data_IF_898983521090
#
_entry.id   IF_898983521090
#
_cell.length_a   1.000
_cell.length_b   1.000
_cell.length_c   1.000
_cell.angle_alpha   90.00
_cell.angle_beta   90.00
_cell.angle_gamma   90.00
#
_symmetry.space_group_name_H-M   'P 1'
#
loop_
_entity.id
_entity.type
_entity.pdbx_description
1 polymer ?
#
# COMPACT_ATOMS: atom_id res chain seq x y z
N UNK A 1 7.11 17.38 22.17
CA UNK A 1 7.54 15.67 23.08
C UNK A 1 8.64 15.24 22.02
N UNK A 2 9.39 14.60 22.55
CA UNK A 2 11.03 14.18 22.32
C UNK A 2 10.99 12.59 22.16
N UNK A 3 11.20 12.09 21.42
CA UNK A 3 11.36 10.81 20.85
C UNK A 3 13.00 10.40 20.62
N UNK A 4 13.11 9.06 20.85
CA UNK A 4 14.80 8.24 19.87
C UNK A 4 14.39 8.59 18.34
N UNK A 5 13.54 8.04 17.78
CA UNK A 5 13.13 8.15 16.66
C UNK A 5 11.64 8.70 16.13
N UNK A 6 11.75 9.20 15.26
CA UNK A 6 10.70 9.57 14.08
C UNK A 6 10.60 9.22 13.16
N UNK A 7 9.89 8.45 12.04
CA UNK A 7 10.04 7.97 11.33
C UNK A 7 8.85 8.00 10.25
N UNK A 8 8.98 8.93 9.44
CA UNK A 8 7.83 9.48 8.41
C UNK A 8 8.34 8.73 7.09
N UNK A 9 6.60 8.40 7.51
CA UNK A 9 6.10 7.21 6.53
C UNK A 9 6.06 6.31 6.81
N UNK A 10 4.36 5.69 7.26
CA UNK A 10 4.55 3.69 7.73
C UNK A 10 4.32 3.16 6.04
N UNK A 11 5.01 2.97 5.45
CA UNK A 11 5.27 2.20 4.39
C UNK A 11 6.18 0.54 4.93
N UNK A 12 6.59 -0.09 4.13
CA UNK A 12 7.17 -1.08 4.19
C UNK A 12 8.71 -0.84 5.34
N UNK A 13 9.71 0.19 4.67
CA UNK A 13 10.44 0.65 5.04
C UNK A 13 10.69 1.26 6.74
N UNK A 14 9.27 1.96 6.91
CA UNK A 14 8.75 2.98 7.75
C UNK A 14 8.41 2.28 9.32
N UNK A 15 7.06 1.19 8.46
CA UNK A 15 6.73 0.20 10.02
C UNK A 15 8.07 -0.99 10.30
N UNK A 16 8.52 -0.78 9.31
CA UNK A 16 9.66 -2.24 9.98
C UNK A 16 10.49 -1.67 10.88
N UNK A 17 11.05 -0.78 10.41
CA UNK A 17 12.09 0.50 11.05
C UNK A 17 11.86 0.83 12.47
N UNK A 18 10.10 1.19 12.28
CA UNK A 18 9.76 1.22 13.53
C UNK A 18 9.60 0.43 14.75
N UNK A 19 9.02 -0.39 14.68
CA UNK A 19 9.03 -1.31 15.26
C UNK A 19 10.33 -2.21 15.97
N UNK A 20 11.43 -2.31 14.98
CA UNK A 20 12.20 -2.52 15.60
C UNK A 20 13.08 -1.83 16.22
N UNK A 21 13.09 -0.28 16.03
CA UNK A 21 13.86 0.43 16.67
C UNK A 21 12.82 0.31 18.07
N UNK A 22 11.57 0.12 18.14
CA UNK A 22 10.77 0.07 19.76
C UNK A 22 11.23 -1.32 20.42
N UNK A 23 11.27 -2.18 19.42
CA UNK A 23 12.12 -3.60 20.31
C UNK A 23 13.51 -3.68 21.16
N UNK A 24 14.42 -2.63 20.24
CA UNK A 24 15.64 -2.40 21.02
C UNK A 24 15.66 -0.90 21.97
N UNK A 25 14.21 -0.87 22.78
CA UNK A 25 13.82 0.01 23.71
C UNK A 25 14.41 1.75 23.45
N UNK A 26 13.84 2.23 22.35
CA UNK A 26 13.78 2.95 21.65
C UNK A 26 12.30 3.78 21.99
N UNK A 27 12.43 5.28 22.10
CA UNK A 27 11.10 5.89 22.24
C UNK A 27 10.31 6.10 20.42
N UNK A 28 9.45 5.57 19.51
CA UNK A 28 9.53 5.78 18.61
C UNK A 28 8.26 5.97 18.50
N UNK A 29 7.95 7.23 17.25
CA UNK A 29 6.63 8.01 16.61
C UNK A 29 6.82 7.55 15.22
N UNK A 30 5.68 7.21 14.21
CA UNK A 30 5.80 7.50 13.01
C UNK A 30 4.60 8.17 12.28
N UNK A 31 4.50 8.99 11.78
CA UNK A 31 4.46 10.07 11.12
C UNK A 31 3.43 9.53 10.06
N UNK A 32 2.35 9.78 9.38
CA UNK A 32 1.62 8.42 8.55
C UNK A 32 0.40 9.94 8.20
N UNK A 33 0.30 10.19 6.55
CA UNK A 33 -1.03 11.17 6.34
C UNK A 33 -2.37 10.87 5.69
N UNK A 34 -1.90 9.01 5.39
CA UNK A 34 -3.00 8.40 4.84
C UNK A 34 -3.40 7.00 5.56
N UNK A 35 -2.72 6.05 4.58
CA UNK A 35 -3.08 4.17 4.97
C UNK A 35 -1.91 3.91 5.58
N UNK A 36 -1.91 3.76 6.60
CA UNK A 36 -0.93 2.63 7.31
C UNK A 36 -0.50 1.51 6.61
N UNK A 37 0.76 1.28 6.43
CA UNK A 37 1.12 0.39 5.57
C UNK A 37 1.67 0.85 4.32
N UNK A 38 1.31 1.80 3.73
CA UNK A 38 1.67 2.76 3.09
C UNK A 38 1.29 1.67 1.45
N UNK A 39 1.70 2.75 0.52
CA UNK A 39 1.50 1.80 -0.89
C UNK A 39 1.63 0.43 -0.78
N UNK A 40 2.33 -0.29 -0.52
CA UNK A 40 2.45 -1.33 -0.97
C UNK A 40 1.51 -2.48 -0.22
N UNK A 41 0.90 -2.24 0.86
CA UNK A 41 0.06 -3.07 1.53
C UNK A 41 -1.52 -2.87 1.12
N UNK A 42 -1.79 -0.93 0.77
CA UNK A 42 -3.07 -0.35 0.06
C UNK A 42 -3.14 -0.58 -1.11
N UNK A 43 -2.14 -0.33 -1.72
CA UNK A 43 -2.28 0.25 -3.44
C UNK A 43 -1.37 -0.53 -4.15
N UNK A 44 -0.62 -1.79 -3.92
CA UNK A 44 0.77 -2.47 -4.59
C UNK A 44 0.57 -3.20 -4.43
N UNK A 45 2.04 -4.39 -3.34
CA UNK A 45 2.32 -5.66 -3.47
C UNK A 45 0.92 -6.76 -3.16
N UNK A 46 0.01 -6.02 -1.82
CA UNK A 46 -0.82 -7.00 -1.34
C UNK A 46 -1.95 -6.96 -2.36
N UNK A 47 -2.86 -5.93 -2.29
CA UNK A 47 -4.33 -6.36 -3.52
C UNK A 47 -3.70 -6.88 -4.65
N UNK A 48 -2.69 -6.65 -5.32
CA UNK A 48 -2.06 -7.01 -7.26
C UNK A 48 -2.07 -8.75 -6.41
N UNK A 49 -1.26 -9.03 -5.52
CA UNK A 49 -0.97 -10.25 -5.10
C UNK A 49 -2.13 -11.24 -5.35
N UNK A 50 -3.20 -10.73 -4.37
CA UNK A 50 -4.54 -10.61 -4.26
C UNK A 50 -5.32 -10.99 -5.27
N UNK A 51 -5.30 -10.36 -6.25
CA UNK A 51 -6.18 -10.42 -7.66
C UNK A 51 -5.59 -11.63 -8.61
N UNK A 52 -3.65 -11.47 -8.53
CA UNK A 52 -3.47 -12.63 -9.16
C UNK A 52 -3.68 -13.99 -8.73
N UNK A 53 -3.86 -13.74 -7.43
CA UNK A 53 -4.07 -15.39 -7.13
C UNK A 53 -5.76 -15.28 -7.45
N UNK A 54 -6.53 -14.50 -7.63
CA UNK A 54 -7.68 -15.30 -8.18
C UNK A 54 -7.57 -15.65 -9.24
N UNK A 55 -6.79 -14.61 -10.32
CA UNK A 55 -6.57 -15.09 -11.98
C UNK A 55 -6.08 -16.45 -11.85
N UNK A 56 -5.30 -17.13 -10.99
CA UNK A 56 -4.12 -17.84 -10.76
C UNK A 56 -5.48 -19.22 -10.34
N UNK A 57 -6.18 -19.06 -9.68
CA UNK A 57 -7.01 -20.34 -9.18
C UNK A 57 -8.22 -20.07 -10.31
N UNK A 58 -8.94 -19.38 -10.80
CA UNK A 58 -9.68 -18.98 -12.23
C UNK A 58 -9.31 -19.97 -13.39
N UNK A 59 -7.64 -19.54 -14.07
CA UNK A 59 -7.10 -20.67 -14.59
C UNK A 59 -6.37 -22.12 -14.07
N UNK A 60 -6.81 -22.26 -13.12
CA UNK A 60 -6.80 -23.64 -12.64
C UNK A 60 -8.26 -24.06 -12.96
N UNK A 61 -9.52 -23.46 -12.38
CA UNK A 61 -10.58 -24.21 -12.62
C UNK A 61 -10.93 -24.38 -13.54
N UNK A 62 -10.12 -23.32 -14.66
CA UNK A 62 -10.29 -23.29 -16.22
C UNK A 62 -9.85 -24.51 -16.86
N UNK A 63 -8.71 -25.16 -15.96
CA UNK A 63 -7.78 -26.95 -16.60
C UNK A 63 -7.63 -27.32 -15.85
N UNK A 64 -8.90 -27.35 -15.04
CA UNK A 64 -8.84 -28.65 -13.74
C UNK A 64 -8.45 -29.85 -14.00
N UNK A 65 -8.95 -30.57 -15.62
CA UNK A 65 -8.60 -31.79 -15.74
C UNK A 65 -7.28 -32.66 -16.23
N UNK A 66 -6.09 -30.93 -15.62
CA UNK A 66 -4.96 -31.63 -15.98
C UNK A 66 -4.21 -31.70 -14.58
N UNK A 67 -5.38 -31.59 -13.36
CA UNK A 67 -4.65 -32.04 -12.44
C UNK A 67 -5.84 -33.10 -11.78
N UNK A 68 -6.35 -34.04 -12.69
CA UNK A 68 -7.36 -34.94 -12.30
C UNK A 68 -8.29 -34.47 -11.54
N UNK A 69 -8.82 -33.30 -11.64
CA UNK A 69 -9.91 -32.65 -11.08
C UNK A 69 -11.31 -32.35 -12.07
N UNK A 70 -12.93 -32.97 -11.64
CA UNK A 70 -13.35 -32.71 -13.01
C UNK A 70 -14.35 -31.21 -12.44
N UNK A 71 -14.94 -30.70 -13.16
CA UNK A 71 -15.43 -29.25 -12.71
C UNK A 71 -16.46 -29.20 -13.26
N UNK A 72 -18.18 -29.63 -12.86
CA UNK A 72 -19.42 -29.56 -13.36
C UNK A 72 -19.79 -28.10 -13.55
N UNK A 73 -20.56 -27.39 -14.86
CA UNK A 73 -20.96 -26.69 -14.79
C UNK A 73 -20.03 -25.27 -15.39
N UNK A 74 -20.47 -24.09 -15.18
CA UNK A 74 -19.68 -22.87 -16.14
C UNK A 74 -19.04 -22.02 -14.94
N UNK A 75 -17.65 -22.19 -15.18
CA UNK A 75 -16.55 -21.61 -14.24
C UNK A 75 -16.73 -19.75 -14.53
N UNK A 76 -16.84 -18.89 -13.89
CA UNK A 76 -17.18 -17.60 -14.08
C UNK A 76 -16.78 -17.11 -13.00
N UNK A 77 -15.80 -15.64 -13.74
CA UNK A 77 -14.98 -14.92 -12.90
C UNK A 77 -15.89 -13.44 -12.57
N UNK A 78 -16.41 -13.26 -11.09
CA UNK A 78 -16.70 -11.89 -10.57
C UNK A 78 -15.95 -10.96 -10.34
N UNK A 79 -16.00 -10.04 -11.23
CA UNK A 79 -14.59 -9.36 -10.73
C UNK A 79 -14.80 -7.99 -9.72
N UNK A 80 -16.22 -8.13 -9.45
CA UNK A 80 -16.68 -7.09 -8.10
C UNK A 80 -16.08 -8.03 -6.81
N UNK A 81 -16.54 -9.05 -6.80
CA UNK A 81 -16.07 -9.89 -6.01
C UNK A 81 -14.71 -10.17 -5.53
N UNK A 82 -13.52 -10.49 -6.59
CA UNK A 82 -12.36 -10.45 -7.07
C UNK A 82 -11.38 -9.28 -6.36
N UNK A 83 -12.38 -7.63 -7.03
CA UNK A 83 -11.80 -6.81 -6.46
C UNK A 83 -12.27 -6.63 -4.69
N UNK A 84 -13.31 -6.76 -4.27
CA UNK A 84 -13.87 -6.38 -2.80
C UNK A 84 -12.79 -7.69 -1.99
N UNK A 85 -12.38 -8.87 -2.64
CA UNK A 85 -11.53 -9.65 -1.75
C UNK A 85 -9.90 -8.97 -1.72
N UNK A 86 -9.50 -8.57 -2.86
CA UNK A 86 -8.26 -7.60 -2.64
C UNK A 86 -8.36 -6.57 -1.70
N UNK A 87 -9.57 -5.88 -1.56
CA UNK A 87 -9.28 -4.75 -0.76
C UNK A 87 -9.62 -4.98 0.61
N UNK A 88 -9.95 -6.29 0.64
CA UNK A 88 -10.35 -6.95 2.44
C UNK A 88 -9.16 -7.33 2.78
N UNK A 89 -8.51 -8.28 1.90
CA UNK A 89 -6.65 -8.24 2.09
C UNK A 89 -5.58 -7.66 2.47
N UNK A 90 -5.96 -6.26 1.64
CA UNK A 90 -5.33 -4.78 2.18
C UNK A 90 -5.57 -4.37 3.44
N UNK A 91 -6.74 -4.25 3.55
CA UNK A 91 -7.46 -3.71 5.25
C UNK A 91 -7.12 -4.59 5.96
N UNK A 92 -6.79 -5.84 6.13
CA UNK A 92 -6.60 -7.12 7.22
C UNK A 92 -4.97 -6.79 7.26
N UNK A 93 -4.52 -6.52 5.86
CA UNK A 93 -2.69 -6.45 6.73
C UNK A 93 -2.76 -4.91 7.52
N UNK A 94 -3.45 -3.68 7.06
CA UNK A 94 -3.18 -2.41 7.58
C UNK A 94 -3.56 -2.71 8.85
N UNK A 95 -4.82 -3.07 9.28
CA UNK A 95 -4.77 -3.37 10.57
C UNK A 95 -3.73 -4.01 11.27
N UNK A 96 -3.19 -5.12 10.72
CA UNK A 96 -2.35 -5.91 11.27
C UNK A 96 -0.62 -4.87 11.84
N UNK A 97 -0.26 -4.13 10.75
CA UNK A 97 0.41 -2.85 11.31
C UNK A 97 -0.05 -2.49 12.22
N UNK A 98 -1.25 -1.93 12.82
CA UNK A 98 -2.03 -0.49 13.69
C UNK A 98 -1.96 -1.84 15.07
N UNK A 99 -2.53 -3.05 14.73
CA UNK A 99 -2.12 -3.63 15.72
C UNK A 99 -0.34 -3.79 16.43
N UNK A 100 0.28 -4.13 15.41
CA UNK A 100 1.88 -4.22 15.55
C UNK A 100 2.78 -2.80 16.85
N UNK A 101 2.31 -1.53 15.89
CA UNK A 101 2.27 -0.34 16.46
C UNK A 101 2.36 -0.12 18.08
N UNK A 102 0.51 -0.79 17.95
CA UNK A 102 0.08 -0.70 19.54
C UNK A 102 0.96 -2.06 20.59
N UNK A 103 1.13 -3.00 19.92
CA UNK A 103 2.16 -3.91 20.56
C UNK A 103 3.31 -3.62 21.24
N UNK A 104 3.72 -3.10 20.12
CA UNK A 104 5.25 -2.21 20.54
C UNK A 104 5.49 -0.89 21.10
N UNK A 105 3.99 -0.31 21.78
CA UNK A 105 4.32 1.01 21.88
C UNK A 105 4.97 2.43 20.80
N UNK A 106 4.56 1.79 19.59
CA UNK A 106 4.98 2.62 18.68
C UNK A 106 3.73 3.85 18.39
N UNK A 107 4.29 5.35 18.78
CA UNK A 107 2.93 6.16 18.45
C UNK A 107 2.71 6.60 17.23
N UNK A 108 1.79 6.99 16.48
CA UNK A 108 1.09 6.63 15.49
C UNK A 108 0.59 8.31 15.26
N UNK A 109 1.30 9.47 14.70
CA UNK A 109 1.47 10.92 14.08
C UNK A 109 0.44 10.86 13.12
N UNK A 110 -1.20 11.30 13.01
CA UNK A 110 -1.59 10.95 11.49
C UNK A 110 -1.41 12.66 11.43
N UNK A 111 -0.94 12.67 10.06
CA UNK A 111 -0.95 13.79 9.27
C UNK A 111 0.44 13.73 8.06
N UNK A 112 0.70 15.07 7.42
CA UNK A 112 1.94 14.75 6.36
C UNK A 112 3.18 15.63 7.13
N UNK A 113 4.22 14.67 7.48
CA UNK A 113 5.26 15.21 8.08
C UNK A 113 6.46 15.32 7.27
N UNK A 114 6.72 16.41 7.38
CA UNK A 114 8.10 17.44 6.75
C UNK A 114 9.20 17.80 7.74
N UNK A 115 10.51 17.82 7.32
CA UNK A 115 11.83 18.27 7.54
C UNK A 115 11.91 19.79 7.85
N UNK A 116 12.34 20.36 9.08
CA UNK A 116 12.69 22.10 9.05
C UNK A 116 14.03 22.20 9.05
N UNK A 117 14.50 22.77 8.92
CA UNK A 117 15.65 23.69 8.60
C UNK A 117 16.54 23.30 10.13
N UNK A 118 15.54 23.89 11.28
CA UNK A 118 16.59 23.13 12.32
C UNK A 118 16.89 21.40 12.72
N UNK A 119 16.20 20.88 11.89
CA UNK A 119 16.34 19.33 12.12
C UNK A 119 15.13 18.72 12.95
N UNK A 120 13.88 19.51 12.85
CA UNK A 120 12.61 18.88 13.65
C UNK A 120 11.65 18.21 12.52
N UNK A 121 11.00 17.40 13.01
CA UNK A 121 9.85 17.25 12.12
C UNK A 121 8.74 17.93 12.37
N UNK A 122 8.16 19.03 11.38
CA UNK A 122 6.85 19.42 11.52
C UNK A 122 5.96 18.68 10.62
N UNK A 123 4.35 18.54 11.20
CA UNK A 123 3.32 17.49 11.04
C UNK A 123 2.28 18.68 10.88
N UNK A 124 1.71 18.43 9.87
CA UNK A 124 0.61 19.04 9.40
C UNK A 124 -1.04 18.09 8.88
N UNK A 125 -1.66 18.19 10.19
CA UNK A 125 -2.75 17.39 10.68
C UNK A 125 -4.29 17.46 9.34
N UNK A 126 -4.94 16.98 9.42
CA UNK A 126 -6.23 17.10 8.65
C UNK A 126 -7.10 18.34 8.53
N UNK A 127 -6.56 18.75 9.62
CA UNK A 127 -7.57 20.01 10.41
C UNK A 127 -6.71 21.64 9.60
N UNK A 128 -5.69 21.31 9.39
CA UNK A 128 -4.18 21.94 9.07
C UNK A 128 -3.44 22.87 10.04
N UNK A 129 -3.36 22.03 11.04
CA UNK A 129 -2.97 22.31 12.31
C UNK A 129 -1.65 21.88 12.12
N UNK A 130 -0.44 22.78 12.62
CA UNK A 130 0.29 22.41 12.77
C UNK A 130 1.32 22.11 14.08
N UNK A 131 1.97 20.91 13.90
CA UNK A 131 2.53 20.67 15.43
C UNK A 131 4.34 20.16 14.76
N UNK A 132 5.67 20.50 15.62
CA UNK A 132 6.51 20.43 15.88
C UNK A 132 6.75 19.51 16.90
N UNK A 133 7.90 18.41 16.08
CA UNK A 133 7.96 17.34 16.77
C UNK A 133 9.75 17.18 17.47
N UNK A 134 10.53 16.78 18.32
CA UNK A 134 11.61 16.49 18.17
C UNK A 134 12.11 15.02 17.92
N UNK A 135 13.45 14.56 17.92
CA UNK A 135 13.84 13.40 17.88
C UNK A 135 15.61 13.54 17.57
N UNK A 136 15.96 12.10 18.55
CA UNK A 136 17.74 12.54 18.31
C UNK A 136 17.82 11.91 16.42
N UNK A 137 17.24 10.75 15.92
CA UNK A 137 17.06 10.31 14.78
C UNK A 137 16.04 10.14 14.03
N UNK A 138 15.68 10.75 12.68
CA UNK A 138 14.68 10.64 12.10
C UNK A 138 15.00 9.69 10.44
N UNK A 139 13.89 9.08 10.34
CA UNK A 139 14.13 8.00 8.81
C UNK A 139 12.89 8.90 8.12
N UNK A 140 13.25 8.57 7.11
CA UNK A 140 12.47 9.61 6.11
C UNK A 140 12.17 8.06 4.94
N UNK A 141 11.10 7.43 5.28
CA UNK A 141 10.62 6.41 4.84
C UNK A 141 9.30 6.72 3.90
N UNK A 142 9.12 7.42 3.18
CA UNK A 142 8.09 8.73 2.74
C UNK A 142 7.39 8.40 1.05
N UNK A 143 8.44 6.94 0.56
CA UNK A 143 7.67 5.94 -0.35
C UNK A 143 7.83 7.09 -1.69
N UNK A 144 6.82 6.49 -2.70
CA UNK A 144 6.84 7.47 -3.76
C UNK A 144 5.62 7.25 -4.80
N UNK A 145 5.29 8.15 -5.87
CA UNK A 145 4.34 8.46 -6.54
C UNK A 145 4.23 7.93 -7.81
N UNK A 146 3.64 7.74 -8.32
CA UNK A 146 3.57 7.32 -9.84
C UNK A 146 4.15 8.18 -10.74
N UNK A 147 4.97 7.84 -11.66
CA UNK A 147 5.22 9.17 -12.88
C UNK A 147 4.72 9.85 -13.50
N UNK A 148 4.29 10.79 -13.98
CA UNK A 148 3.88 11.77 -14.55
C UNK A 148 4.44 11.67 -16.19
N UNK A 149 4.30 11.09 -17.11
CA UNK A 149 4.81 11.30 -18.42
C UNK A 149 4.24 12.45 -19.29
N UNK A 150 4.46 13.37 -19.54
CA UNK A 150 3.98 14.53 -20.17
C UNK A 150 3.06 14.49 -21.28
N UNK A 151 3.58 13.30 -22.28
CA UNK A 151 3.22 12.65 -23.23
C UNK A 151 1.60 11.92 -23.38
N UNK A 152 1.71 11.36 -22.04
CA UNK A 152 0.58 10.62 -21.46
C UNK A 152 0.26 10.41 -20.19
N UNK A 153 -0.88 11.86 -20.22
CA UNK A 153 -1.41 12.43 -18.66
C UNK A 153 -2.46 11.60 -17.87
N UNK A 154 -2.49 10.98 -16.86
CA UNK A 154 -3.55 10.40 -16.40
C UNK A 154 -4.40 11.36 -16.17
N UNK A 155 -5.36 10.45 -16.23
CA UNK A 155 -6.79 11.38 -16.55
C UNK A 155 -7.82 10.40 -15.22
N UNK A 156 -7.37 9.41 -15.41
CA UNK A 156 -8.18 8.10 -13.98
C UNK A 156 -9.46 7.49 -15.17
N UNK A 157 -9.05 7.45 -15.93
CA UNK A 157 -10.50 7.11 -17.45
C UNK A 157 -9.68 6.01 -18.22
N UNK A 158 -9.51 6.72 -18.93
CA UNK A 158 -8.73 6.08 -20.14
C UNK A 158 -7.00 5.73 -20.16
N UNK A 159 -6.45 6.47 -19.57
CA UNK A 159 -4.95 6.71 -19.30
C UNK A 159 -4.94 6.52 -17.43
N UNK A 160 -5.29 5.44 -17.12
CA UNK A 160 -5.30 5.14 -15.48
C UNK A 160 -3.35 4.51 -14.84
N UNK A 161 -3.94 4.92 -13.81
CA UNK A 161 -2.96 3.93 -13.04
C UNK A 161 -2.41 3.04 -11.98
N UNK A 162 -1.91 2.11 -11.37
CA UNK A 162 -1.79 1.04 -10.34
C UNK A 162 -3.01 1.41 -9.88
N UNK A 163 -3.62 2.61 -9.15
CA UNK A 163 -4.98 2.72 -8.39
C UNK A 163 -5.54 2.61 -9.15
N UNK A 164 -6.13 3.08 -9.81
CA UNK A 164 -7.29 2.47 -10.79
C UNK A 164 -7.28 1.12 -11.10
N UNK A 165 -5.99 0.61 -11.83
CA UNK A 165 -6.40 -0.55 -12.31
C UNK A 165 -6.62 -1.86 -11.12
N UNK A 166 -6.14 -1.68 -9.96
CA UNK A 166 -6.62 -2.44 -8.42
C UNK A 166 -8.07 -2.17 -8.44
N UNK A 167 -9.16 -1.61 -9.17
CA UNK A 167 -10.05 -1.13 -8.59
C UNK A 167 -11.18 -0.93 -9.73
N UNK A 168 -10.83 -1.65 -10.57
CA UNK A 168 -11.58 -1.74 -12.32
C UNK A 168 -13.08 -2.63 -11.85
N UNK A 169 -14.05 -2.21 -12.43
CA UNK A 169 -15.83 -2.68 -12.02
C UNK A 169 -15.19 -3.56 -12.92
N UNK A 170 -15.09 -3.56 -13.39
CA UNK A 170 -14.87 -4.52 -15.53
C UNK A 170 -13.75 -4.75 -15.45
N UNK A 171 -13.96 -5.99 -16.22
CA UNK A 171 -12.31 -6.06 -17.13
C UNK A 171 -12.64 -5.47 -18.45
N UNK A 172 -11.62 -4.80 -18.76
CA UNK A 172 -11.59 -4.49 -20.52
C UNK A 172 -11.38 -5.26 -21.35
N UNK A 173 -12.14 -4.98 -22.47
CA UNK A 173 -11.57 -6.00 -23.15
C UNK A 173 -10.38 -6.49 -23.75
N UNK A 174 -9.61 -4.71 -24.18
CA UNK A 174 -8.13 -4.91 -24.22
C UNK A 174 -7.79 -3.53 -23.38
N UNK A 175 -6.32 -4.11 -23.01
CA UNK A 175 -5.25 -3.45 -22.19
C UNK A 175 -4.47 -3.12 -22.95
N UNK A 176 -3.94 -1.50 -22.80
CA UNK A 176 -2.43 -1.22 -23.53
C UNK A 176 -1.23 -0.89 -21.65
N UNK A 177 -0.60 -1.71 -21.68
CA UNK A 177 0.70 -1.68 -20.59
C UNK A 177 1.94 -0.72 -20.78
N UNK A 178 1.45 0.62 -20.61
CA UNK A 178 3.03 1.35 -20.69
C UNK A 178 4.27 0.99 -19.70
N UNK A 179 5.32 0.01 -19.99
CA UNK A 179 6.42 -0.42 -19.08
C UNK A 179 6.38 -1.70 -18.58
N UNK A 180 7.47 -1.91 -18.65
CA UNK A 180 7.62 -3.13 -18.05
C UNK A 180 8.66 -3.67 -16.98
N UNK A 181 8.21 -2.56 -15.66
CA UNK A 181 9.16 -2.70 -14.45
C UNK A 181 7.83 -3.66 -13.55
N UNK A 182 8.03 -4.12 -12.56
CA UNK A 182 7.26 -4.95 -11.69
C UNK A 182 6.02 -4.69 -11.58
N UNK A 183 5.34 -3.73 -11.61
CA UNK A 183 4.20 -2.99 -11.93
C UNK A 183 3.06 -3.54 -13.41
N UNK A 184 4.02 -3.45 -13.87
CA UNK A 184 3.48 -2.90 -15.23
C UNK A 184 3.43 -4.52 -16.05
N UNK A 185 4.16 -5.70 -15.82
CA UNK A 185 4.85 -6.79 -15.91
C UNK A 185 3.63 -7.64 -15.16
N UNK A 186 2.79 -7.10 -14.00
CA UNK A 186 1.96 -8.25 -12.80
C UNK A 186 0.64 -7.77 -13.59
N UNK A 187 0.58 -6.25 -14.24
CA UNK A 187 -1.12 -5.77 -14.61
C UNK A 187 -1.26 -6.51 -16.01
N UNK A 188 0.16 -6.45 -16.97
CA UNK A 188 -0.05 -7.40 -18.79
C UNK A 188 -0.17 -8.99 -17.97
#
# INVERSE_FOLDING_TARGET
MNYDVIVIGSGPGGYVAAIRASQLGKKVAVVEKSEIGGTCLNWGCIPTKALLKSAQVYTYMKHAENYGISVEGEVKADMEAVVRRSRGVAEGMSKGVQYLFKKNNVELIAGLGSLTADKKVKVVDAEGNENIYEAEHIILATGCRVRQLPALPIDGERIISYRQALVLDKLPETMLVVGSGAIGSEFA
#
